data_IF_696266745410
#
_entry.id   IF_696266745410
#
_cell.length_a   1.000
_cell.length_b   1.000
_cell.length_c   1.000
_cell.angle_alpha   90.00
_cell.angle_beta   90.00
_cell.angle_gamma   90.00
#
_symmetry.space_group_name_H-M   'P 1'
#
loop_
_entity.id
_entity.type
_entity.pdbx_description
1 polymer ?
#
# COMPACT_ATOMS: atom_id res chain seq x y z
N UNK A 1 10.09 8.32 -5.94
CA UNK A 1 8.99 7.52 -6.41
C UNK A 1 8.45 6.54 -5.23
N UNK A 2 7.38 6.56 -5.10
CA UNK A 2 6.31 5.74 -3.86
C UNK A 2 5.92 4.72 -4.44
N UNK A 3 5.74 3.56 -3.97
CA UNK A 3 5.19 1.79 -4.39
C UNK A 3 3.56 2.79 -4.77
N UNK A 4 3.25 2.55 -5.54
CA UNK A 4 1.73 2.53 -6.33
C UNK A 4 1.23 0.73 -6.37
N UNK A 5 0.08 0.71 -5.84
CA UNK A 5 -1.00 -0.51 -6.04
C UNK A 5 -2.17 -0.42 -6.62
N UNK A 6 -2.40 -0.94 -7.83
CA UNK A 6 -3.92 -1.06 -7.81
C UNK A 6 -4.60 -1.97 -7.77
N UNK A 7 -5.86 -1.96 -6.95
CA UNK A 7 -6.32 -3.20 -6.63
C UNK A 7 -7.45 -3.71 -7.88
N UNK A 8 -8.05 -4.62 -7.23
CA UNK A 8 -8.66 -5.54 -8.20
C UNK A 8 -9.95 -4.91 -8.74
N UNK A 9 -10.67 -3.00 -7.91
CA UNK A 9 -11.62 -2.45 -7.93
C UNK A 9 -11.01 -1.63 -9.13
N UNK A 10 -10.11 -1.13 -9.53
CA UNK A 10 -9.04 -0.74 -10.32
C UNK A 10 -8.81 1.26 -9.77
N UNK A 11 -9.44 0.85 -8.12
CA UNK A 11 -8.83 2.07 -7.35
C UNK A 11 -7.58 2.42 -7.15
N UNK A 12 -6.26 3.17 -7.14
CA UNK A 12 -4.98 3.41 -7.28
C UNK A 12 -4.52 3.46 -5.52
N UNK A 13 -4.17 3.00 -5.03
CA UNK A 13 -3.26 3.63 -3.87
C UNK A 13 -1.70 3.83 -3.73
N UNK A 14 -1.34 4.42 -3.02
CA UNK A 14 0.09 4.42 -2.65
C UNK A 14 0.67 4.10 -0.97
N UNK A 15 1.75 4.17 -1.35
CA UNK A 15 2.37 3.50 0.08
C UNK A 15 2.77 4.85 1.12
N UNK A 16 2.49 5.01 2.10
CA UNK A 16 2.76 5.59 3.51
C UNK A 16 2.96 5.13 4.30
N UNK A 17 4.02 6.07 5.06
CA UNK A 17 4.32 5.21 6.49
C UNK A 17 4.39 7.03 6.95
N UNK A 18 3.78 6.48 8.64
CA UNK A 18 3.72 7.54 9.51
C UNK A 18 4.23 7.00 10.65
N UNK A 19 5.34 7.32 11.27
CA UNK A 19 6.11 6.47 12.34
C UNK A 19 6.54 5.66 12.41
N UNK A 20 5.83 4.18 12.51
CA UNK A 20 5.94 3.04 12.79
C UNK A 20 5.00 2.06 12.37
N UNK A 21 3.66 2.60 11.34
CA UNK A 21 2.50 2.79 10.72
C UNK A 21 2.81 2.76 8.87
N UNK A 22 2.47 1.56 8.59
CA UNK A 22 2.29 1.56 6.82
C UNK A 22 0.73 1.65 6.61
N UNK A 23 0.62 2.43 5.84
CA UNK A 23 -0.65 2.52 5.19
C UNK A 23 -1.09 2.76 3.84
N UNK A 24 -1.96 2.48 3.49
CA UNK A 24 -2.17 2.79 1.85
C UNK A 24 -3.22 4.40 1.74
N UNK A 25 -2.83 5.51 0.92
CA UNK A 25 -3.76 5.88 0.59
C UNK A 25 -3.76 6.07 -0.91
N UNK A 26 -4.78 7.80 -1.37
CA UNK A 26 -5.09 7.42 -2.16
C UNK A 26 -4.77 8.79 -3.08
N UNK A 27 -3.81 9.67 -2.27
CA UNK A 27 -2.78 10.74 -2.29
C UNK A 27 -1.35 9.57 -2.55
N UNK A 28 -0.67 10.65 -3.97
CA UNK A 28 0.59 9.90 -3.75
C UNK A 28 1.56 11.19 -3.30
N UNK A 29 1.21 12.00 -2.52
CA UNK A 29 2.49 13.06 -1.93
C UNK A 29 3.12 12.50 -0.75
N UNK A 30 4.21 12.27 -1.18
CA UNK A 30 5.10 11.62 0.60
C UNK A 30 5.02 10.18 0.42
N UNK A 31 4.57 9.58 -0.84
CA UNK A 31 4.40 8.29 -1.35
C UNK A 31 5.98 7.32 -0.58
N UNK A 32 6.11 6.66 -0.15
CA UNK A 32 7.29 5.78 0.01
C UNK A 32 7.67 4.89 -0.69
N UNK A 33 8.90 4.03 -0.72
CA UNK A 33 9.17 2.56 -1.28
C UNK A 33 8.58 1.55 -0.35
N UNK A 34 8.29 0.53 -1.07
CA UNK A 34 7.67 -0.87 -0.79
C UNK A 34 9.15 -1.44 0.59
N UNK A 35 9.31 -1.67 2.01
CA UNK A 35 10.25 -2.20 2.61
C UNK A 35 10.56 -3.61 2.43
N UNK A 36 11.52 -3.91 2.21
CA UNK A 36 11.75 -5.16 1.61
C UNK A 36 11.30 -6.13 3.23
N UNK A 37 10.83 -7.29 2.65
CA UNK A 37 10.22 -8.27 3.33
C UNK A 37 9.02 -8.24 3.63
N UNK A 38 8.51 -6.68 2.80
CA UNK A 38 6.84 -7.12 2.89
C UNK A 38 6.37 -6.91 1.26
N UNK A 39 5.27 -8.07 1.70
CA UNK A 39 4.53 -7.80 0.74
C UNK A 39 3.02 -7.18 0.52
N UNK A 40 2.49 -6.43 -0.73
CA UNK A 40 1.81 -6.45 -0.99
C UNK A 40 0.31 -7.34 -1.34
N UNK A 41 -0.83 -7.50 -0.34
CA UNK A 41 -1.73 -8.20 -0.75
C UNK A 41 -3.18 -7.23 -0.56
N UNK A 42 -3.99 -7.55 -1.19
CA UNK A 42 -5.66 -7.59 -1.25
C UNK A 42 -6.16 -8.29 -0.13
N UNK A 43 -6.99 -7.41 0.00
CA UNK A 43 -8.31 -7.94 1.57
C UNK A 43 -9.39 -8.23 0.04
N UNK A 44 -9.76 -10.16 0.00
CA UNK A 44 -10.70 -10.15 -1.12
C UNK A 44 -11.84 -9.11 -0.18
N UNK A 45 -12.59 -9.57 0.58
CA UNK A 45 -13.34 -8.72 1.18
C UNK A 45 -13.53 -7.25 0.97
N UNK A 46 -12.96 -6.95 1.49
CA UNK A 46 -13.21 -5.06 1.29
C UNK A 46 -12.03 -4.60 0.25
N UNK A 47 -11.53 -5.38 -0.64
CA UNK A 47 -10.65 -4.28 -1.66
C UNK A 47 -9.60 -3.91 -1.08
N UNK A 48 -9.33 -3.81 0.06
CA UNK A 48 -8.33 -2.62 0.26
C UNK A 48 -6.71 -3.32 0.17
N UNK A 49 -5.82 -2.70 -0.11
CA UNK A 49 -4.61 -2.87 -0.53
C UNK A 49 -4.00 -3.02 1.26
N UNK A 50 -2.87 -4.02 1.93
CA UNK A 50 -2.67 -4.16 3.34
C UNK A 50 -0.84 -4.76 2.74
N UNK A 51 -0.56 -4.42 3.74
CA UNK A 51 1.22 -5.58 3.58
C UNK A 51 1.20 -6.21 4.75
N UNK A 52 1.76 -7.14 4.37
CA UNK A 52 2.02 -8.79 5.17
C UNK A 52 2.94 -8.64 4.86
N UNK A 53 3.99 -9.37 5.92
CA UNK A 53 5.22 -9.56 6.24
C UNK A 53 5.43 -11.06 5.02
N UNK A 54 6.40 -11.12 4.45
CA UNK A 54 7.16 -12.43 3.52
C UNK A 54 6.95 -13.38 5.04
#
# INVERSE_FOLDING_TARGET
MGYEHTNSRGNKYYLHQRDRLFYFSKDSNGSIELPPGFAVIENKRTGLPMLKRK
#
